data_IF_462993275433
#
_entry.id   IF_462993275433
#
_cell.length_a   1.000
_cell.length_b   1.000
_cell.length_c   1.000
_cell.angle_alpha   90.00
_cell.angle_beta   90.00
_cell.angle_gamma   90.00
#
_symmetry.space_group_name_H-M   'P 1'
#
loop_
_entity.id
_entity.type
_entity.pdbx_description
1 polymer ?
#
# COMPACT_ATOMS: atom_id res chain seq x y z
N UNK A 1 -20.60 -12.95 -3.23
CA UNK A 1 -19.82 -11.78 -3.64
C UNK A 1 -18.85 -11.44 -4.85
N UNK A 2 -19.33 -10.59 -5.30
CA UNK A 2 -18.85 -9.76 -6.69
C UNK A 2 -16.96 -9.80 -6.01
N UNK A 3 -16.03 -10.93 -6.98
CA UNK A 3 -14.79 -10.77 -6.79
C UNK A 3 -14.14 -9.54 -6.63
N UNK A 4 -13.37 -9.38 -5.92
CA UNK A 4 -12.69 -7.89 -5.95
C UNK A 4 -11.91 -7.82 -7.08
N UNK A 5 -12.24 -6.63 -7.25
CA UNK A 5 -11.72 -5.57 -8.61
C UNK A 5 -10.53 -5.30 -8.46
N UNK A 6 -9.20 -5.29 -9.01
CA UNK A 6 -7.95 -4.62 -8.88
C UNK A 6 -8.17 -2.91 -9.80
N UNK A 7 -8.04 -2.05 -8.70
CA UNK A 7 -8.74 -1.01 -8.93
C UNK A 7 -7.54 -0.21 -10.10
N UNK A 8 -7.88 0.83 -10.96
CA UNK A 8 -6.85 1.26 -12.41
C UNK A 8 -5.31 1.56 -11.65
N UNK A 9 -5.54 2.36 -10.74
CA UNK A 9 -4.29 3.02 -9.76
C UNK A 9 -3.39 2.22 -9.51
N UNK A 10 -3.93 0.84 -8.96
CA UNK A 10 -2.98 -0.11 -8.70
C UNK A 10 -2.48 -1.16 -9.50
N UNK A 11 -3.78 -1.11 -11.00
CA UNK A 11 -3.22 -1.90 -12.45
C UNK A 11 -2.02 -0.68 -13.13
N UNK A 12 -2.16 0.66 -13.13
CA UNK A 12 -0.96 1.02 -13.92
C UNK A 12 0.31 1.24 -13.00
N UNK A 13 0.16 1.31 -11.62
CA UNK A 13 1.75 0.90 -11.04
C UNK A 13 2.06 -0.28 -10.60
N UNK A 14 1.44 -1.45 -11.26
CA UNK A 14 1.82 -2.74 -11.59
C UNK A 14 1.99 -3.55 -12.83
N UNK A 15 1.93 -2.18 -13.79
CA UNK A 15 1.80 -2.46 -15.19
C UNK A 15 0.83 -3.96 -15.85
N UNK A 16 -0.38 -3.92 -15.57
CA UNK A 16 -1.68 -4.75 -15.27
C UNK A 16 -2.37 -4.79 -16.58
N UNK A 17 -2.53 -2.73 -16.47
CA UNK A 17 -3.06 -2.12 -17.39
C UNK A 17 -2.67 -2.26 -18.76
N UNK A 18 -1.18 -3.04 -18.72
CA UNK A 18 -0.63 -2.86 -20.45
C UNK A 18 -1.22 -4.43 -20.84
N UNK A 19 -1.11 -5.11 -20.01
CA UNK A 19 -1.39 -6.64 -20.03
C UNK A 19 -2.68 -7.30 -20.51
N UNK A 20 -3.81 -6.37 -19.51
CA UNK A 20 -5.25 -6.77 -19.55
C UNK A 20 -5.77 -5.88 -19.98
N UNK A 21 -5.53 -5.06 -20.93
CA UNK A 21 -5.53 -3.92 -21.42
C UNK A 21 -7.56 -3.38 -21.59
N UNK A 22 -8.09 -4.70 -21.86
CA UNK A 22 -9.42 -4.68 -22.29
C UNK A 22 -10.06 -4.84 -20.76
N UNK A 23 -9.83 -4.72 -19.81
CA UNK A 23 -10.09 -5.09 -18.34
C UNK A 23 -10.23 -3.53 -17.89
N UNK A 24 -9.72 -2.42 -18.56
CA UNK A 24 -8.93 -1.48 -17.68
C UNK A 24 -9.84 -0.31 -18.63
N UNK A 25 -10.14 -0.56 -20.03
CA UNK A 25 -10.01 0.71 -20.88
C UNK A 25 -11.28 1.28 -20.81
N UNK A 26 -12.48 0.73 -20.63
CA UNK A 26 -13.73 1.41 -20.46
C UNK A 26 -14.15 1.45 -18.75
N UNK A 27 -13.21 1.70 -17.66
CA UNK A 27 -13.62 2.11 -16.29
C UNK A 27 -13.45 3.27 -16.24
N UNK A 28 -14.65 4.12 -15.40
CA UNK A 28 -14.41 5.11 -15.12
C UNK A 28 -14.35 5.38 -13.49
N UNK A 29 -13.09 5.45 -13.13
CA UNK A 29 -12.92 5.24 -11.71
C UNK A 29 -12.35 6.39 -11.10
N UNK A 30 -12.67 7.04 -10.10
CA UNK A 30 -12.26 8.42 -9.68
C UNK A 30 -11.26 8.32 -9.49
N UNK A 31 -10.44 9.57 -10.32
CA UNK A 31 -9.09 9.89 -10.40
C UNK A 31 -8.94 10.62 -8.93
N UNK A 32 -8.18 9.93 -8.04
CA UNK A 32 -7.48 10.56 -6.49
C UNK A 32 -5.92 10.73 -7.26
N UNK A 33 -5.79 12.08 -7.49
CA UNK A 33 -4.36 12.38 -7.52
C UNK A 33 -3.42 12.73 -6.18
N UNK A 34 -4.73 13.22 -5.41
CA UNK A 34 -4.08 13.32 -3.88
C UNK A 34 -3.64 12.21 -3.32
N UNK A 35 -2.21 12.69 -2.93
CA UNK A 35 -1.50 11.60 -1.43
C UNK A 35 -2.27 11.67 -0.33
N UNK A 36 -1.77 10.79 0.21
CA UNK A 36 -2.48 10.05 1.59
C UNK A 36 -2.63 11.35 2.56
N UNK A 37 -1.37 12.12 2.30
CA UNK A 37 -0.79 13.40 3.08
C UNK A 37 -0.76 13.11 4.70
N UNK A 38 -0.65 14.48 5.66
CA UNK A 38 0.26 14.06 7.12
C UNK A 38 -0.85 13.25 7.65
N UNK A 39 -0.58 12.76 8.88
CA UNK A 39 -1.71 12.17 9.87
C UNK A 39 -2.39 13.21 10.29
N UNK A 40 -3.70 12.82 10.76
CA UNK A 40 -4.31 13.62 11.39
C UNK A 40 -4.15 14.35 12.57
N UNK A 41 -4.27 15.86 12.87
CA UNK A 41 -3.89 16.27 14.13
C UNK A 41 -4.15 15.52 15.36
N UNK A 42 -5.80 15.10 15.74
CA UNK A 42 -5.72 14.14 16.78
C UNK A 42 -4.74 12.85 16.92
N UNK A 43 -4.44 12.56 16.04
CA UNK A 43 -2.98 11.41 15.93
C UNK A 43 -1.93 11.57 16.86
N UNK A 44 -1.95 11.66 18.04
CA UNK A 44 -0.85 12.24 18.62
C UNK A 44 0.10 10.61 19.02
N UNK A 45 1.43 11.20 19.09
CA UNK A 45 2.54 9.81 19.61
C UNK A 45 2.62 10.15 21.53
N UNK A 46 2.39 8.96 21.91
CA UNK A 46 2.17 8.67 23.38
C UNK A 46 3.07 7.68 23.93
N UNK A 47 3.36 7.75 25.20
CA UNK A 47 4.17 6.65 25.97
C UNK A 47 3.68 4.97 25.07
N UNK A 48 2.08 5.07 25.20
CA UNK A 48 1.22 3.72 25.15
C UNK A 48 1.13 3.42 23.58
N UNK A 49 1.74 4.36 22.55
CA UNK A 49 1.50 4.27 21.21
C UNK A 49 1.81 5.39 20.37
N UNK A 50 3.13 5.15 19.41
CA UNK A 50 3.40 5.64 18.22
C UNK A 50 2.61 5.87 17.32
N UNK A 51 1.06 6.28 16.97
CA UNK A 51 0.70 6.34 15.99
C UNK A 51 0.62 7.08 15.10
N UNK A 52 1.23 8.89 14.98
CA UNK A 52 1.45 9.29 14.09
C UNK A 52 3.13 8.93 13.40
N UNK A 53 4.30 8.61 14.06
CA UNK A 53 5.20 8.16 13.42
C UNK A 53 4.83 6.35 12.69
N UNK A 54 3.90 5.95 13.32
CA UNK A 54 3.52 4.49 12.50
C UNK A 54 2.71 4.80 11.02
N UNK A 55 1.94 6.18 11.06
CA UNK A 55 1.58 6.67 9.86
C UNK A 55 2.40 6.81 8.89
N UNK A 56 3.69 8.08 9.60
CA UNK A 56 4.67 8.55 8.32
C UNK A 56 5.47 7.15 7.73
N UNK A 57 5.78 5.79 8.87
CA UNK A 57 6.81 4.76 8.69
C UNK A 57 5.87 4.41 7.47
N UNK A 58 4.57 3.60 7.85
CA UNK A 58 3.50 3.19 6.83
C UNK A 58 3.32 3.91 5.32
N UNK A 59 3.57 5.29 5.26
CA UNK A 59 3.15 5.40 3.92
C UNK A 59 4.48 6.01 3.35
N UNK A 60 5.72 5.59 3.65
CA UNK A 60 6.90 5.49 3.59
C UNK A 60 7.12 3.87 2.91
N UNK A 61 6.49 2.99 3.82
CA UNK A 61 6.87 1.84 2.95
C UNK A 61 6.01 1.15 2.04
N UNK A 62 4.56 2.02 1.88
CA UNK A 62 3.90 1.70 0.68
C UNK A 62 3.33 2.83 -0.51
N UNK A 63 4.09 3.26 -1.00
CA UNK A 63 4.56 4.50 -1.89
C UNK A 63 3.33 4.42 -2.90
N UNK A 64 2.59 3.45 -3.45
CA UNK A 64 1.34 3.79 -3.77
C UNK A 64 0.14 4.16 -3.11
N UNK A 65 0.15 4.45 -1.90
CA UNK A 65 -1.40 4.64 -1.00
C UNK A 65 -1.22 6.47 -1.31
N UNK A 66 -2.63 6.75 -1.47
CA UNK A 66 -3.30 7.88 -2.01
C UNK A 66 -4.71 8.50 -1.06
N UNK A 67 -5.21 9.42 -0.56
CA UNK A 67 -6.76 10.27 -0.01
C UNK A 67 -7.20 8.52 0.55
N UNK A 68 -7.68 7.91 -0.45
CA UNK A 68 -8.73 6.76 -0.22
C UNK A 68 -8.26 6.09 0.59
N UNK A 69 -7.13 6.00 1.04
CA UNK A 69 -6.75 4.50 1.79
C UNK A 69 -6.32 4.84 3.41
N UNK A 70 -6.89 6.23 3.61
CA UNK A 70 -6.85 6.89 4.86
C UNK A 70 -7.34 6.45 5.74
N UNK A 71 -8.92 5.76 5.85
CA UNK A 71 -9.36 5.41 6.65
C UNK A 71 -8.71 3.91 7.09
N UNK A 72 -8.18 3.45 6.32
CA UNK A 72 -7.24 1.69 6.71
C UNK A 72 -6.17 1.90 6.66
N UNK A 73 -4.98 3.08 6.75
CA UNK A 73 -4.03 3.76 7.14
C UNK A 73 -4.48 4.20 8.98
N UNK A 74 -5.13 4.86 9.23
CA UNK A 74 -5.42 5.01 10.22
C UNK A 74 -5.55 3.94 11.10
N UNK A 75 -6.47 2.87 10.60
CA UNK A 75 -6.37 1.79 11.50
C UNK A 75 -5.30 0.51 11.49
N UNK A 76 -4.84 0.73 10.46
CA UNK A 76 -2.82 0.48 10.94
C UNK A 76 -1.93 0.80 11.83
N UNK A 77 -1.65 2.15 11.46
CA UNK A 77 -1.11 3.07 12.47
C UNK A 77 -1.53 2.80 13.88
N UNK A 78 -2.60 3.12 14.32
CA UNK A 78 -3.49 2.71 15.57
C UNK A 78 -2.86 1.53 16.39
N UNK A 79 -2.71 0.35 15.78
CA UNK A 79 -2.09 -0.99 16.21
C UNK A 79 -0.98 -0.62 16.00
N UNK A 80 -0.43 -0.78 14.65
CA UNK A 80 1.02 -0.71 14.91
C UNK A 80 1.94 0.49 15.82
N UNK A 81 0.92 1.54 16.00
CA UNK A 81 1.71 2.35 17.30
C UNK A 81 2.49 1.74 18.62
N UNK A 82 1.29 1.15 18.84
CA UNK A 82 1.01 0.20 20.25
C UNK A 82 2.29 -1.25 19.92
N UNK A 83 2.01 -1.04 19.02
CA UNK A 83 3.71 -2.29 18.75
C UNK A 83 4.91 -1.19 18.80
N UNK A 84 4.73 -0.60 17.94
CA UNK A 84 6.20 0.39 18.22
C UNK A 84 6.55 1.09 19.66
N UNK A 85 5.28 1.49 20.51
CA UNK A 85 5.43 1.65 21.70
C UNK A 85 5.77 0.33 22.63
N UNK A 86 6.22 -0.91 22.47
CA UNK A 86 6.40 -2.27 22.64
C UNK A 86 5.37 -2.38 23.90
N UNK A 87 4.33 -1.92 23.43
CA UNK A 87 2.46 -2.66 23.93
C UNK A 87 2.71 -4.13 23.61
N UNK A 88 1.76 -4.46 24.69
CA UNK A 88 0.87 -5.81 24.48
C UNK A 88 0.04 -6.33 23.27
N UNK A 89 0.25 -6.54 22.06
CA UNK A 89 -0.69 -6.56 21.10
C UNK A 89 -1.82 -7.62 21.02
N UNK A 90 -2.19 -8.14 21.30
CA UNK A 90 -3.42 -8.95 21.25
C UNK A 90 -3.57 -9.80 19.55
N UNK A 91 -3.58 -10.80 19.63
CA UNK A 91 -3.78 -11.89 18.17
C UNK A 91 -5.04 -11.27 17.11
N UNK A 92 -5.96 -10.42 17.95
CA UNK A 92 -7.18 -10.14 17.33
C UNK A 92 -6.70 -8.79 16.21
N UNK A 93 -5.70 -8.07 17.30
CA UNK A 93 -5.50 -6.30 16.97
C UNK A 93 -4.32 -6.97 15.76
N UNK A 94 -3.52 -7.71 15.62
CA UNK A 94 -2.55 -8.53 14.69
C UNK A 94 -3.07 -8.85 13.44
N UNK A 95 -3.53 -9.62 13.37
CA UNK A 95 -4.61 -9.76 12.42
C UNK A 95 -5.48 -8.95 11.59
N UNK A 96 -6.61 -7.80 12.66
CA UNK A 96 -7.03 -6.77 11.95
C UNK A 96 -5.63 -5.47 11.13
N UNK A 97 -4.65 -5.75 11.75
CA UNK A 97 -3.09 -4.90 11.23
C UNK A 97 -2.85 -5.54 10.25
N UNK A 98 -2.75 -7.36 9.80
CA UNK A 98 -2.92 -8.13 8.87
C UNK A 98 -3.98 -8.16 7.69
N UNK A 99 -5.08 -7.68 8.12
CA UNK A 99 -6.03 -7.53 7.02
C UNK A 99 -5.85 -5.89 6.22
N UNK A 100 -5.75 -5.00 6.90
CA UNK A 100 -5.02 -3.78 6.63
C UNK A 100 -4.73 -3.50 5.77
N UNK A 101 -3.35 -3.92 6.04
CA UNK A 101 -2.27 -3.87 4.94
C UNK A 101 -2.32 -4.72 3.81
N UNK A 102 -3.17 -5.89 3.95
CA UNK A 102 -3.86 -6.55 2.39
C UNK A 102 -5.04 -5.95 1.96
N UNK A 103 -5.77 -5.47 2.37
CA UNK A 103 -6.68 -4.48 1.71
C UNK A 103 -5.74 -2.99 1.14
N UNK A 104 -4.42 -2.32 1.40
CA UNK A 104 -3.93 -1.31 1.02
C UNK A 104 -2.66 -2.17 0.00
N UNK A 105 -2.59 -3.52 -0.23
CA UNK A 105 -1.90 -3.88 -1.27
C UNK A 105 -0.70 -3.84 -0.45
N UNK A 106 -0.23 -4.05 0.50
CA UNK A 106 0.85 -3.94 1.50
C UNK A 106 1.28 -5.17 1.55
N UNK A 107 1.34 -6.24 0.99
CA UNK A 107 1.79 -7.53 1.16
C UNK A 107 2.78 -7.70 0.24
N UNK A 108 3.57 -8.92 0.52
CA UNK A 108 4.53 -9.14 -0.84
C UNK A 108 4.18 -9.37 -2.10
N UNK A 109 2.85 -10.63 -1.41
CA UNK A 109 2.54 -11.21 -2.83
C UNK A 109 1.48 -10.24 -3.53
N UNK A 110 1.44 -8.99 -3.06
CA UNK A 110 0.87 -7.56 -3.89
C UNK A 110 2.19 -7.08 -4.40
N UNK A 111 3.23 -6.57 -3.63
CA UNK A 111 4.14 -5.67 -4.21
C UNK A 111 4.73 -6.23 -5.35
N UNK A 112 5.03 -7.78 -5.30
CA UNK A 112 5.30 -8.55 -6.50
C UNK A 112 4.61 -8.30 -7.91
N UNK A 113 3.24 -8.06 -7.55
CA UNK A 113 2.13 -7.73 -8.91
C UNK A 113 2.39 -5.90 -8.72
N UNK A 114 3.06 -5.34 -7.78
CA UNK A 114 2.59 -3.84 -7.65
C UNK A 114 4.06 -3.20 -8.64
N UNK A 115 4.89 -4.24 -9.00
CA UNK A 115 6.14 -3.97 -10.44
C UNK A 115 7.01 -3.18 -9.43
N UNK A 116 7.16 -3.77 -8.56
CA UNK A 116 8.46 -4.23 -7.28
C UNK A 116 9.26 -5.12 -8.33
N UNK A 117 10.15 -4.21 -9.23
CA UNK A 117 11.46 -5.49 -9.33
C UNK A 117 11.95 -5.51 -8.20
N UNK A 118 12.77 -6.64 -8.04
CA UNK A 118 13.72 -7.34 -7.72
C UNK A 118 14.50 -6.22 -7.72
N UNK A 119 15.40 -6.09 -6.48
CA UNK A 119 16.47 -5.63 -6.88
C UNK A 119 17.48 -5.92 -7.76
N UNK A 120 17.78 -5.32 -8.85
CA UNK A 120 18.86 -5.59 -9.89
C UNK A 120 17.83 -5.72 -11.13
N UNK A 121 17.68 -4.63 -11.91
CA UNK A 121 17.37 -4.45 -13.48
C UNK A 121 18.61 -5.45 -14.09
N UNK A 122 18.07 -6.78 -14.26
CA UNK A 122 19.00 -7.98 -15.08
C UNK A 122 19.16 -6.74 -16.96
N UNK A 123 19.60 -6.29 -17.42
CA UNK A 123 19.79 -5.71 -18.77
C UNK A 123 19.72 -7.02 -19.65
N UNK A 124 18.65 -6.65 -20.26
CA UNK A 124 18.37 -7.84 -21.35
C UNK A 124 19.46 -8.05 -22.02
N UNK A 125 19.68 -9.65 -21.84
CA UNK A 125 21.15 -10.03 -22.91
C UNK A 125 20.77 -9.69 -24.21
N UNK A 126 19.86 -9.19 -24.79
CA UNK A 126 20.05 -9.02 -26.12
C UNK A 126 20.20 -7.82 -26.62
N UNK A 127 19.93 -6.84 -25.24
CA UNK A 127 20.42 -5.06 -25.68
C UNK A 127 21.93 -5.47 -26.48
N UNK A 128 23.08 -6.06 -26.43
CA UNK A 128 24.59 -6.11 -26.89
C UNK A 128 24.04 -6.30 -28.30
N UNK A 129 22.96 -6.63 -29.39
CA UNK A 129 23.27 -7.04 -30.37
C UNK A 129 22.64 -5.58 -31.28
N UNK A 130 22.45 -4.77 -30.36
CA UNK A 130 21.09 -3.04 -31.69
C UNK A 130 21.96 -2.09 -31.69
N UNK A 131 22.73 -2.07 -30.75
CA UNK A 131 24.12 -0.92 -31.10
C UNK A 131 24.64 -1.04 -32.32
#
# INVERSE_FOLDING_TARGET
MPRPRTPAAKAKATGRDKHDKGRFENRNEPLVNDDVGPPPDWMTDTEGALIRTAWVVTRKEIPWLNSSHRGLLEIAASIRGRLMAGQDVGVQALNLLRQALGQMGATPADASKAGAKPDGDQADPSAKYFD
#
